data_IF_948384127552
#
_entry.id   IF_948384127552
#
_cell.length_a   1.000
_cell.length_b   1.000
_cell.length_c   1.000
_cell.angle_alpha   90.00
_cell.angle_beta   90.00
_cell.angle_gamma   90.00
#
_symmetry.space_group_name_H-M   'P 1'
#
loop_
_entity.id
_entity.type
_entity.pdbx_description
1 polymer ?
#
# COMPACT_ATOMS: atom_id res chain seq x y z
N UNK A 1 -15.79 5.55 -15.89
CA UNK A 1 -16.61 6.38 -14.68
C UNK A 1 -17.32 6.75 -15.57
N UNK A 2 -18.74 7.60 -14.82
CA UNK A 2 -19.37 8.55 -15.59
C UNK A 2 -18.99 9.37 -15.13
N UNK A 3 -18.65 10.22 -16.61
CA UNK A 3 -18.97 11.30 -16.93
C UNK A 3 -19.69 12.26 -15.92
N UNK A 4 -19.51 12.98 -14.72
CA UNK A 4 -20.50 14.03 -14.10
C UNK A 4 -20.82 15.10 -15.19
N UNK A 5 -22.41 15.03 -15.47
CA UNK A 5 -22.78 15.92 -16.93
C UNK A 5 -22.34 17.36 -16.33
N UNK A 6 -21.88 18.59 -16.70
CA UNK A 6 -21.62 19.63 -16.97
C UNK A 6 -22.91 20.46 -16.61
N UNK A 7 -22.84 21.70 -15.11
CA UNK A 7 -23.61 21.89 -14.65
C UNK A 7 -24.89 23.22 -15.76
N UNK A 8 -23.69 23.48 -16.90
CA UNK A 8 -24.23 24.31 -17.88
C UNK A 8 -24.95 23.63 -19.40
N UNK A 9 -24.63 22.02 -19.10
CA UNK A 9 -26.19 21.22 -19.87
C UNK A 9 -27.17 20.96 -19.67
N UNK A 10 -27.10 21.09 -17.81
CA UNK A 10 -28.58 21.42 -17.05
C UNK A 10 -29.21 22.66 -17.47
N UNK A 11 -29.00 23.89 -17.70
CA UNK A 11 -29.40 24.88 -17.55
C UNK A 11 -30.02 25.41 -19.54
N UNK A 12 -29.75 24.28 -20.23
CA UNK A 12 -30.04 24.60 -21.78
C UNK A 12 -31.54 24.15 -21.43
N UNK A 13 -32.05 23.19 -20.92
CA UNK A 13 -33.58 22.62 -20.71
C UNK A 13 -34.52 23.17 -20.16
N UNK A 14 -34.05 24.04 -19.68
CA UNK A 14 -35.61 25.16 -19.10
C UNK A 14 -35.41 26.76 -18.82
N UNK A 15 -35.73 27.09 -19.75
CA UNK A 15 -35.91 28.57 -20.77
C UNK A 15 -34.17 29.17 -20.68
N UNK A 16 -33.90 29.40 -22.11
CA UNK A 16 -32.86 29.95 -22.61
C UNK A 16 -32.42 31.62 -22.42
N UNK A 17 -31.79 32.17 -21.72
CA UNK A 17 -31.62 33.46 -21.39
C UNK A 17 -31.60 33.98 -22.83
N UNK A 18 -32.33 34.80 -22.88
CA UNK A 18 -32.49 35.98 -24.04
C UNK A 18 -31.05 37.04 -24.30
N UNK A 19 -30.25 37.12 -23.71
CA UNK A 19 -29.13 37.50 -23.83
C UNK A 19 -28.23 37.29 -23.27
N UNK A 20 -26.83 36.65 -24.17
CA UNK A 20 -25.76 36.54 -24.31
C UNK A 20 -24.47 37.72 -24.20
N UNK A 21 -24.23 38.46 -23.30
CA UNK A 21 -23.31 39.60 -23.90
C UNK A 21 -22.29 38.95 -23.45
N UNK A 22 -21.60 38.18 -24.66
CA UNK A 22 -20.11 37.39 -24.24
C UNK A 22 -18.97 38.53 -25.09
N UNK A 23 -18.12 39.04 -23.73
CA UNK A 23 -16.96 40.34 -23.86
C UNK A 23 -16.02 39.02 -24.24
N UNK A 24 -15.43 39.15 -25.64
CA UNK A 24 -14.96 38.46 -26.23
C UNK A 24 -13.54 39.55 -26.09
N UNK A 25 -13.19 39.45 -25.46
CA UNK A 25 -11.88 39.79 -25.08
C UNK A 25 -10.86 39.35 -26.64
N UNK A 26 -10.73 39.61 -27.43
CA UNK A 26 -9.57 39.59 -28.17
C UNK A 26 -8.55 40.17 -27.25
N UNK A 27 -7.61 39.51 -26.86
CA UNK A 27 -6.46 39.81 -26.20
C UNK A 27 -5.72 39.72 -27.45
N UNK A 28 -5.85 40.81 -28.20
CA UNK A 28 -4.71 40.91 -29.33
C UNK A 28 -3.36 40.20 -28.95
N UNK A 29 -2.95 39.52 -30.01
CA UNK A 29 -1.33 39.95 -29.86
C UNK A 29 -0.54 39.22 -28.81
N UNK A 30 -0.98 38.26 -27.35
CA UNK A 30 -0.29 37.25 -26.71
C UNK A 30 -0.10 36.31 -27.62
N UNK A 31 1.07 36.28 -28.27
CA UNK A 31 1.82 35.53 -28.39
C UNK A 31 2.48 34.29 -26.88
N UNK A 32 1.31 33.37 -26.94
CA UNK A 32 1.39 32.15 -25.93
C UNK A 32 2.54 31.58 -26.65
N UNK A 33 4.03 32.19 -26.19
CA UNK A 33 5.06 31.05 -26.20
C UNK A 33 4.54 30.17 -25.68
N UNK A 34 4.16 29.29 -26.02
CA UNK A 34 4.32 27.71 -26.12
C UNK A 34 5.00 26.93 -25.90
N UNK A 35 6.23 27.29 -24.92
CA UNK A 35 6.87 26.50 -24.61
C UNK A 35 7.35 24.88 -24.61
N UNK A 36 7.90 24.41 -25.04
CA UNK A 36 7.80 23.12 -25.29
C UNK A 36 8.08 22.51 -23.70
N UNK A 37 7.35 21.71 -23.20
CA UNK A 37 7.75 21.58 -21.63
C UNK A 37 9.24 20.88 -21.37
N UNK A 38 10.01 21.10 -20.38
CA UNK A 38 11.15 20.82 -20.03
C UNK A 38 11.22 19.05 -19.53
N UNK A 39 10.84 18.27 -20.60
CA UNK A 39 11.10 16.73 -20.26
C UNK A 39 12.33 16.00 -19.77
N UNK A 40 12.25 15.69 -18.63
CA UNK A 40 13.68 15.04 -17.91
C UNK A 40 13.82 13.77 -18.29
N UNK A 41 14.45 13.00 -19.08
CA UNK A 41 14.52 11.82 -19.05
C UNK A 41 15.68 11.00 -18.00
N UNK A 42 15.32 10.41 -16.89
CA UNK A 42 16.02 9.97 -15.84
C UNK A 42 16.35 8.03 -16.34
N UNK A 43 17.84 8.17 -16.21
CA UNK A 43 18.06 6.19 -16.55
C UNK A 43 18.46 5.94 -15.40
N UNK A 44 18.50 4.85 -15.11
CA UNK A 44 18.95 3.94 -13.84
C UNK A 44 18.46 2.53 -13.73
N UNK A 45 18.95 1.72 -12.89
CA UNK A 45 18.35 0.48 -12.96
C UNK A 45 17.07 0.37 -11.78
N UNK A 46 16.08 0.41 -12.24
CA UNK A 46 14.68 0.51 -11.19
C UNK A 46 14.01 -0.45 -10.97
N UNK A 47 14.49 -2.11 -11.45
CA UNK A 47 13.77 -2.97 -11.00
C UNK A 47 14.41 -3.46 -10.41
N UNK A 48 16.11 -3.35 -10.37
CA UNK A 48 16.96 -4.32 -9.09
C UNK A 48 16.84 -6.19 -9.79
N UNK A 49 16.31 -6.98 -8.66
CA UNK A 49 16.52 -8.21 -8.24
C UNK A 49 14.80 -8.52 -9.28
N UNK A 50 14.20 -7.76 -10.12
CA UNK A 50 12.80 -8.14 -10.24
C UNK A 50 12.08 -9.32 -11.61
N UNK A 51 11.47 -10.00 -10.72
CA UNK A 51 11.21 -11.52 -11.18
C UNK A 51 10.55 -10.98 -13.30
N UNK A 52 10.41 -9.91 -13.38
CA UNK A 52 9.62 -9.56 -14.82
C UNK A 52 10.66 -9.62 -15.83
N UNK A 53 10.60 -9.87 -16.87
CA UNK A 53 11.59 -10.11 -17.61
C UNK A 53 12.28 -8.71 -18.92
N UNK A 54 12.85 -8.03 -18.30
CA UNK A 54 13.37 -6.78 -19.11
C UNK A 54 13.87 -7.09 -19.93
N UNK A 55 13.25 -6.36 -20.99
CA UNK A 55 13.31 -6.65 -22.78
C UNK A 55 14.71 -6.10 -22.68
N UNK A 56 15.31 -6.04 -23.82
CA UNK A 56 16.79 -5.42 -24.23
C UNK A 56 16.26 -3.83 -24.13
N UNK A 57 18.03 -3.52 -23.31
CA UNK A 57 17.97 -1.95 -23.69
C UNK A 57 17.41 -1.16 -25.34
N UNK A 58 17.54 -1.97 -26.10
CA UNK A 58 17.46 -1.15 -27.39
C UNK A 58 15.84 -0.84 -27.14
N UNK A 59 15.30 -2.26 -26.90
CA UNK A 59 13.46 -2.28 -27.00
C UNK A 59 12.72 -1.51 -25.89
N UNK A 60 13.12 -1.53 -25.05
CA UNK A 60 13.04 -0.37 -23.65
C UNK A 60 12.52 1.07 -23.94
N UNK A 61 11.23 1.31 -23.56
CA UNK A 61 10.07 2.41 -24.00
C UNK A 61 10.28 3.62 -22.70
N UNK A 62 10.53 4.78 -23.31
CA UNK A 62 10.25 5.70 -21.87
C UNK A 62 9.09 5.30 -21.63
N UNK A 63 8.68 5.26 -20.82
CA UNK A 63 7.48 5.50 -19.66
C UNK A 63 7.21 6.63 -19.16
N UNK A 64 6.23 7.62 -19.25
CA UNK A 64 6.17 9.20 -18.77
C UNK A 64 5.31 9.34 -17.16
N UNK A 65 6.42 9.48 -16.18
CA UNK A 65 6.00 9.68 -14.84
C UNK A 65 5.49 10.72 -14.66
N UNK A 66 3.98 11.05 -14.20
CA UNK A 66 3.60 11.93 -13.12
C UNK A 66 2.86 11.68 -11.86
N UNK A 67 2.45 12.41 -10.98
CA UNK A 67 1.52 11.95 -9.62
C UNK A 67 0.53 11.18 -9.67
N UNK A 68 0.17 11.21 -10.58
CA UNK A 68 -1.43 10.24 -10.91
C UNK A 68 -0.85 8.96 -11.33
N UNK A 69 -0.06 8.46 -11.59
CA UNK A 69 0.25 7.05 -12.67
C UNK A 69 1.90 6.90 -11.50
N UNK A 70 2.32 7.46 -10.88
CA UNK A 70 3.66 6.92 -10.46
C UNK A 70 3.24 5.00 -9.76
N UNK A 71 2.13 4.75 -9.11
CA UNK A 71 1.52 3.63 -8.72
C UNK A 71 1.79 2.54 -9.77
N UNK A 72 1.47 2.71 -10.82
CA UNK A 72 0.92 2.17 -12.21
C UNK A 72 2.32 1.23 -12.62
N UNK A 73 3.23 2.69 -13.04
CA UNK A 73 4.35 2.33 -13.39
C UNK A 73 5.25 1.97 -12.59
N UNK A 74 5.23 1.64 -10.98
CA UNK A 74 6.04 0.67 -10.16
C UNK A 74 5.55 -0.50 -9.91
N UNK A 75 4.07 -0.95 -10.22
CA UNK A 75 3.31 -2.11 -10.33
C UNK A 75 3.92 -2.30 -11.65
N UNK A 76 3.70 -2.24 -12.90
CA UNK A 76 4.59 -2.93 -14.02
C UNK A 76 5.94 -3.36 -14.13
N UNK A 77 6.87 -2.49 -13.36
CA UNK A 77 8.29 -2.76 -13.13
C UNK A 77 8.17 -4.09 -12.11
N UNK A 78 7.67 -4.03 -11.19
CA UNK A 78 7.80 -4.74 -9.91
C UNK A 78 9.27 -4.97 -9.16
N UNK A 79 9.73 -3.72 -9.00
CA UNK A 79 10.71 -3.67 -8.20
C UNK A 79 10.99 -4.76 -7.12
N UNK A 80 12.09 -5.65 -6.99
CA UNK A 80 12.58 -6.45 -5.82
C UNK A 80 13.59 -6.55 -5.19
N UNK A 81 13.59 -6.59 -4.22
CA UNK A 81 14.74 -6.52 -3.15
C UNK A 81 14.97 -8.22 -2.17
N UNK A 82 15.89 -8.74 -2.88
CA UNK A 82 15.94 -10.21 -2.07
C UNK A 82 17.20 -10.52 -1.65
N UNK A 83 17.46 -10.32 -0.23
CA UNK A 83 18.99 -10.48 0.49
C UNK A 83 18.60 -10.96 1.70
N UNK A 84 20.05 -11.58 2.64
CA UNK A 84 19.86 -11.93 3.46
C UNK A 84 20.18 -10.29 4.73
N UNK A 85 19.08 -10.50 5.62
CA UNK A 85 19.70 -9.62 7.04
C UNK A 85 19.99 -10.49 8.11
N UNK A 86 20.53 -9.66 9.28
CA UNK A 86 20.88 -10.24 10.31
C UNK A 86 19.83 -10.74 11.42
N UNK A 87 19.29 -11.65 11.51
CA UNK A 87 17.79 -12.23 12.23
C UNK A 87 18.37 -11.42 13.61
N UNK A 88 17.26 -10.83 14.49
CA UNK A 88 17.43 -9.97 15.64
C UNK A 88 15.90 -10.71 16.45
N UNK A 89 15.39 -11.95 15.70
CA UNK A 89 14.22 -12.31 16.78
C UNK A 89 14.53 -13.37 17.56
N UNK A 90 15.21 -14.12 17.65
CA UNK A 90 15.65 -14.96 18.63
C UNK A 90 17.25 -14.41 18.68
N UNK A 91 17.61 -15.03 20.49
CA UNK A 91 18.48 -15.01 20.83
C UNK A 91 19.79 -15.78 20.53
N UNK A 92 19.33 -17.06 19.68
CA UNK A 92 20.41 -17.86 19.04
C UNK A 92 21.09 -16.80 17.96
N UNK A 93 20.29 -16.08 17.57
CA UNK A 93 20.62 -14.83 16.32
C UNK A 93 21.16 -15.63 14.64
N UNK A 94 21.30 -15.11 13.72
CA UNK A 94 21.53 -16.30 12.67
C UNK A 94 21.49 -15.03 11.56
N UNK A 95 20.99 -15.65 10.22
CA UNK A 95 20.48 -14.88 8.83
C UNK A 95 18.86 -15.06 8.57
N UNK A 96 18.22 -14.10 8.25
CA UNK A 96 17.22 -14.23 7.61
C UNK A 96 16.43 -13.50 6.10
N UNK A 97 16.29 -14.47 5.46
CA UNK A 97 16.08 -14.39 3.72
C UNK A 97 15.04 -13.15 4.26
N UNK A 98 14.93 -11.81 3.28
CA UNK A 98 13.68 -11.07 3.20
C UNK A 98 14.14 -11.53 1.87
N UNK A 99 12.79 -11.30 1.01
CA UNK A 99 11.92 -10.73 -0.43
C UNK A 99 10.97 -10.07 0.09
N UNK A 100 11.01 -8.77 -0.88
CA UNK A 100 10.31 -8.04 -1.04
C UNK A 100 9.98 -7.60 -2.09
N UNK A 101 8.65 -6.99 -2.55
CA UNK A 101 8.53 -6.60 -3.52
C UNK A 101 7.53 -5.31 -3.43
N UNK A 102 7.87 -4.15 -4.34
CA UNK A 102 7.28 -3.14 -4.08
C UNK A 102 6.23 -3.20 -5.68
N UNK A 103 5.21 -2.78 -5.04
CA UNK A 103 4.14 -1.95 -6.42
C UNK A 103 3.82 -1.02 -5.84
N UNK A 104 3.55 -0.27 -4.99
CA UNK A 104 3.03 1.04 -4.90
C UNK A 104 4.20 2.02 -3.99
N UNK A 105 4.50 3.45 -3.83
CA UNK A 105 4.84 4.07 -3.07
C UNK A 105 4.61 3.63 -1.39
N UNK A 106 3.48 3.07 -1.07
CA UNK A 106 3.08 2.89 0.41
C UNK A 106 3.86 1.70 0.63
N UNK A 107 4.68 0.75 -0.42
CA UNK A 107 5.35 -0.46 0.22
C UNK A 107 6.77 -0.15 0.62
N UNK A 108 6.83 0.76 0.64
CA UNK A 108 8.00 1.42 1.39
C UNK A 108 7.84 1.77 2.57
N UNK A 109 6.63 1.74 3.55
CA UNK A 109 6.47 1.83 4.52
C UNK A 109 6.79 0.72 5.59
N UNK A 110 7.56 0.80 6.69
CA UNK A 110 7.72 -0.34 7.11
C UNK A 110 6.62 -1.38 7.88
N UNK A 111 5.49 -1.07 8.02
CA UNK A 111 4.05 -1.78 8.12
C UNK A 111 3.67 -2.69 6.98
N UNK A 112 3.87 -2.32 5.49
CA UNK A 112 3.72 -2.86 4.35
C UNK A 112 5.55 -3.95 4.15
N UNK A 113 6.39 -3.36 5.21
CA UNK A 113 7.05 -4.56 4.52
C UNK A 113 7.15 -5.82 5.98
N UNK A 114 6.87 -5.45 6.89
CA UNK A 114 6.47 -6.44 7.78
C UNK A 114 5.87 -7.31 7.02
N UNK A 115 4.17 -6.87 6.55
CA UNK A 115 3.42 -7.92 5.94
C UNK A 115 4.10 -8.83 5.22
N UNK A 116 4.84 -8.35 4.15
CA UNK A 116 5.78 -9.15 3.28
C UNK A 116 6.55 -10.06 3.79
N UNK A 117 7.38 -9.87 5.04
CA UNK A 117 8.29 -10.79 6.00
C UNK A 117 7.03 -12.12 6.91
N UNK A 118 7.26 -13.25 6.67
CA UNK A 118 6.35 -14.00 7.24
C UNK A 118 6.68 -13.96 8.20
N UNK A 119 7.87 -13.93 9.13
CA UNK A 119 8.05 -14.10 10.80
C UNK A 119 7.84 -12.94 11.23
N UNK A 120 7.96 -11.87 10.61
CA UNK A 120 7.60 -10.77 11.36
C UNK A 120 6.07 -10.48 11.01
N UNK A 121 5.39 -10.67 9.93
CA UNK A 121 3.65 -10.57 9.95
C UNK A 121 3.22 -11.71 11.51
N UNK A 122 4.25 -13.09 11.30
CA UNK A 122 3.22 -13.36 12.60
C UNK A 122 2.79 -12.85 13.80
N UNK A 123 4.40 -12.41 14.13
CA UNK A 123 4.68 -11.54 15.39
C UNK A 123 3.44 -9.90 15.35
N UNK A 124 3.21 -9.54 14.11
CA UNK A 124 2.42 -8.52 13.97
C UNK A 124 0.64 -8.72 14.14
N UNK A 125 0.33 -10.36 13.41
CA UNK A 125 -1.11 -10.56 14.15
C UNK A 125 -1.02 -10.97 15.62
N UNK A 126 -0.10 -11.48 16.36
CA UNK A 126 0.13 -12.02 17.63
C UNK A 126 -0.26 -10.77 18.42
N UNK A 127 0.52 -9.30 18.09
CA UNK A 127 0.61 -8.24 18.48
C UNK A 127 -1.06 -7.57 18.56
N UNK A 128 -1.21 -8.05 17.18
CA UNK A 128 -3.18 -7.19 17.13
C UNK A 128 -4.01 -8.33 18.40
N UNK A 129 -3.91 -9.31 18.00
CA UNK A 129 -4.62 -10.28 18.91
C UNK A 129 -4.60 -10.03 20.45
N UNK A 130 -3.54 -9.59 20.85
CA UNK A 130 -3.24 -8.83 22.20
C UNK A 130 -3.69 -7.72 22.66
N UNK A 131 -3.84 -6.64 21.40
CA UNK A 131 -4.22 -5.60 21.66
C UNK A 131 -6.04 -5.40 22.03
N UNK A 132 -6.57 -6.69 21.12
CA UNK A 132 -7.72 -6.68 20.82
C UNK A 132 -7.90 -7.66 22.31
N UNK A 133 -7.73 -8.68 22.88
CA UNK A 133 -7.40 -8.88 24.12
C UNK A 133 -7.69 -8.10 25.17
N UNK A 134 -6.63 -6.81 24.95
CA UNK A 134 -6.66 -6.05 26.07
C UNK A 134 -7.77 -4.76 25.92
N UNK A 135 -8.45 -4.18 24.79
CA UNK A 135 -9.78 -4.01 24.44
C UNK A 135 -10.57 -4.41 25.08
N UNK A 136 -10.90 -5.69 24.53
CA UNK A 136 -12.08 -6.45 25.36
C UNK A 136 -12.31 -6.57 26.88
N UNK A 137 -11.03 -7.04 27.55
CA UNK A 137 -10.64 -6.89 29.06
C UNK A 137 -11.40 -5.65 29.77
N UNK A 138 -10.67 -4.40 29.29
CA UNK A 138 -11.44 -3.10 29.55
C UNK A 138 -12.90 -2.69 29.45
N UNK A 139 -13.23 -3.62 28.68
CA UNK A 139 -14.82 -2.98 28.42
C UNK A 139 -15.49 -4.31 29.32
N UNK A 140 -15.12 -5.11 29.95
CA UNK A 140 -15.90 -6.51 30.63
C UNK A 140 -14.95 -7.30 31.80
N UNK A 141 -15.74 -6.67 32.93
CA UNK A 141 -14.83 -7.17 34.09
C UNK A 141 -15.42 -8.45 34.63
N UNK A 142 -16.10 -9.45 33.97
CA UNK A 142 -16.20 -10.99 34.01
C UNK A 142 -15.16 -11.50 33.07
N UNK A 143 -15.20 -10.96 31.95
CA UNK A 143 -13.72 -11.58 31.16
C UNK A 143 -12.18 -11.46 31.78
N UNK A 144 -12.28 -10.22 32.78
CA UNK A 144 -10.98 -10.36 33.44
C UNK A 144 -10.90 -11.34 34.96
N UNK A 145 -12.34 -11.60 35.31
CA UNK A 145 -12.11 -12.46 36.18
C UNK A 145 -11.83 -13.81 35.84
N UNK A 146 -12.37 -14.64 34.34
CA UNK A 146 -11.84 -15.53 33.62
C UNK A 146 -10.82 -15.67 33.75
N UNK A 147 -10.09 -15.03 32.84
CA UNK A 147 -8.65 -14.90 33.17
C UNK A 147 -7.81 -15.16 34.05
N UNK A 148 -8.15 -14.55 34.84
CA UNK A 148 -6.99 -14.39 36.14
C UNK A 148 -7.24 -15.62 36.51
N UNK A 149 -8.20 -16.30 36.56
CA UNK A 149 -8.59 -17.78 37.05
C UNK A 149 -8.08 -18.75 36.04
N UNK A 150 -7.86 -18.52 34.91
CA UNK A 150 -7.27 -19.54 33.74
C UNK A 150 -5.66 -19.30 34.12
N UNK A 151 -5.53 -18.07 34.03
CA UNK A 151 -3.98 -17.50 34.62
C UNK A 151 -3.76 -18.21 35.83
N UNK A 152 -4.32 -18.84 36.93
CA UNK A 152 -3.97 -19.08 38.30
C UNK A 152 -4.03 -20.91 37.54
N UNK A 153 -4.79 -21.47 36.82
CA UNK A 153 -5.08 -22.68 36.90
C UNK A 153 -4.02 -23.46 35.51
N UNK A 154 -2.81 -23.52 36.11
CA UNK A 154 -1.35 -23.86 35.11
C UNK A 154 -1.83 -25.09 34.21
N UNK A 155 -2.75 -26.05 34.42
CA UNK A 155 -3.56 -27.48 33.83
C UNK A 155 -4.48 -26.73 33.20
N UNK A 156 -5.46 -25.89 33.25
CA UNK A 156 -6.24 -25.35 32.35
C UNK A 156 -5.41 -24.59 30.94
N UNK A 157 -4.41 -23.58 31.31
CA UNK A 157 -3.69 -23.04 30.28
C UNK A 157 -3.10 -23.91 29.11
N UNK A 158 -2.83 -25.22 29.59
CA UNK A 158 -2.11 -26.31 28.73
C UNK A 158 -3.15 -27.00 27.77
N UNK A 159 -4.23 -26.92 28.46
CA UNK A 159 -5.15 -27.54 27.74
C UNK A 159 -6.09 -26.99 26.84
N UNK A 160 -5.97 -25.05 26.89
CA UNK A 160 -6.03 -24.86 25.87
C UNK A 160 -4.95 -24.60 24.71
N UNK A 161 -3.93 -24.02 25.57
CA UNK A 161 -2.48 -24.53 24.50
C UNK A 161 -2.44 -25.53 24.05
N UNK A 162 -2.58 -26.56 23.62
CA UNK A 162 -2.64 -28.38 23.18
C UNK A 162 -3.93 -27.85 22.28
N UNK A 163 -4.81 -27.11 22.00
CA UNK A 163 -6.07 -27.39 21.26
C UNK A 163 -5.96 -26.07 20.71
N UNK A 164 -4.83 -24.70 20.44
CA UNK A 164 -4.27 -23.80 19.35
C UNK A 164 -3.74 -24.68 18.40
N UNK A 165 -3.01 -25.11 18.37
CA UNK A 165 -2.19 -26.34 17.91
C UNK A 165 -2.38 -26.85 16.78
N UNK A 166 -3.80 -27.32 16.96
CA UNK A 166 -4.61 -28.56 16.32
C UNK A 166 -5.69 -27.92 15.17
N UNK A 167 -6.09 -26.47 14.59
CA UNK A 167 -6.52 -25.87 14.33
C UNK A 167 -5.72 -25.48 12.71
N UNK A 168 -4.93 -25.41 12.98
CA UNK A 168 -4.17 -24.84 11.23
C UNK A 168 -3.23 -26.37 10.43
N UNK A 169 -4.18 -27.14 9.90
CA UNK A 169 -3.96 -28.53 9.58
C UNK A 169 -5.66 -28.61 8.83
N UNK A 170 -5.89 -28.06 7.10
CA UNK A 170 -6.58 -28.47 6.53
C UNK A 170 -7.10 -27.31 5.25
#
# INVERSE_FOLDING_TARGET
MAKKESVQKRLQKVRPPRVQLTYDVEIGDALEVKELPFVVGVLGDFAAQSKEPQGKVRDRKFVNVDMDNFDDVMEGMAPRAAFRVKNRLTEAGGELGVDIKFEKFEDFRPESVVQQVEPLRKLQEARAKLADLRNKLAGNEKLEDLLNDVLNSTEQLQSLGGKTNAGDGQ
#
